data_IF_279827574144
#
_entry.id   IF_279827574144
#
_cell.length_a   1.000
_cell.length_b   1.000
_cell.length_c   1.000
_cell.angle_alpha   90.00
_cell.angle_beta   90.00
_cell.angle_gamma   90.00
#
_symmetry.space_group_name_H-M   'P 1'
#
loop_
_entity.id
_entity.type
_entity.pdbx_description
1 polymer ?
#
# COMPACT_ATOMS: atom_id res chain seq x y z
N UNK A 1 -21.41 -8.08 -13.57
CA UNK A 1 -20.13 -8.29 -14.17
C UNK A 1 -19.79 -6.47 -13.62
N UNK A 2 -18.40 -6.58 -13.07
CA UNK A 2 -17.59 -5.52 -13.10
C UNK A 2 -17.65 -4.47 -14.11
N UNK A 3 -17.61 -3.15 -14.60
CA UNK A 3 -16.91 -2.51 -15.82
C UNK A 3 -15.91 -1.68 -15.28
N UNK A 4 -15.31 -1.78 -16.58
CA UNK A 4 -14.02 -1.05 -17.18
C UNK A 4 -14.13 0.20 -16.12
N UNK A 5 -14.77 0.82 -15.62
CA UNK A 5 -15.03 2.07 -14.84
C UNK A 5 -14.61 1.85 -13.35
N UNK A 6 -15.74 0.83 -13.19
CA UNK A 6 -15.90 0.00 -11.75
C UNK A 6 -14.69 0.11 -11.44
N UNK A 7 -13.85 -1.19 -12.39
CA UNK A 7 -12.38 -1.32 -12.17
C UNK A 7 -11.48 -0.38 -11.51
N UNK A 8 -11.19 0.50 -12.48
CA UNK A 8 -10.44 1.96 -12.68
C UNK A 8 -10.32 2.40 -11.34
N UNK A 9 -12.29 2.91 -10.66
CA UNK A 9 -12.19 3.44 -9.54
C UNK A 9 -11.64 2.55 -8.45
N UNK A 10 -11.80 1.24 -8.27
CA UNK A 10 -11.50 0.29 -7.22
C UNK A 10 -9.94 0.41 -7.36
N UNK A 11 -9.39 0.46 -8.45
CA UNK A 11 -7.80 0.64 -7.91
C UNK A 11 -7.46 2.08 -8.09
N UNK A 12 -8.28 2.88 -8.68
CA UNK A 12 -7.84 4.18 -8.09
C UNK A 12 -7.79 4.36 -6.36
N UNK A 13 -9.01 3.87 -6.05
CA UNK A 13 -9.22 3.79 -4.39
C UNK A 13 -7.97 3.04 -3.42
N UNK A 14 -7.69 2.08 -4.52
CA UNK A 14 -6.63 1.43 -3.70
C UNK A 14 -5.39 2.07 -3.66
N UNK A 15 -4.82 2.45 -4.48
CA UNK A 15 -3.80 3.06 -4.86
C UNK A 15 -3.87 4.69 -3.99
N UNK A 16 -4.51 5.36 -3.42
CA UNK A 16 -5.13 6.23 -2.96
C UNK A 16 -4.75 6.25 -1.63
N UNK A 17 -5.21 5.22 -1.01
CA UNK A 17 -5.71 4.53 0.41
C UNK A 17 -4.01 4.04 0.54
N UNK A 18 -3.37 3.61 -0.32
CA UNK A 18 -2.01 2.93 0.11
C UNK A 18 -1.68 3.93 -0.19
N UNK A 19 -0.95 5.38 -1.06
CA UNK A 19 -0.55 6.48 -0.65
C UNK A 19 -0.64 7.29 0.54
N UNK A 20 -1.89 7.58 1.25
CA UNK A 20 -1.80 7.65 2.42
C UNK A 20 -1.31 7.08 3.65
N UNK A 21 -1.51 5.57 3.71
CA UNK A 21 -0.97 4.82 4.41
C UNK A 21 0.97 5.18 4.69
N UNK A 22 1.23 5.18 3.29
CA UNK A 22 3.02 5.20 3.19
C UNK A 22 3.19 6.89 4.01
N UNK A 23 2.68 7.54 3.33
CA UNK A 23 3.32 8.79 4.07
C UNK A 23 3.07 9.12 4.96
N UNK A 24 1.84 8.40 6.04
CA UNK A 24 1.47 8.59 7.23
C UNK A 24 2.67 7.61 8.37
N UNK A 25 3.18 6.39 8.03
CA UNK A 25 4.11 5.74 8.17
C UNK A 25 4.92 6.52 9.20
N UNK A 26 5.64 7.28 8.34
CA UNK A 26 6.37 7.80 9.36
C UNK A 26 6.25 8.24 11.02
N UNK A 27 5.11 9.21 10.71
CA UNK A 27 4.24 9.71 12.10
C UNK A 27 4.10 8.38 13.23
N UNK A 28 3.59 7.22 12.39
CA UNK A 28 2.98 6.42 13.20
C UNK A 28 4.23 5.22 13.97
N UNK A 29 5.30 5.61 13.09
CA UNK A 29 6.68 5.17 13.49
C UNK A 29 7.58 5.95 14.54
N UNK A 30 6.94 7.26 15.11
CA UNK A 30 7.72 7.85 15.90
C UNK A 30 6.42 7.68 17.15
N UNK A 31 5.60 7.61 17.08
CA UNK A 31 4.54 7.49 18.63
C UNK A 31 4.36 5.69 18.69
N UNK A 32 4.72 4.81 18.23
CA UNK A 32 4.37 2.93 17.95
C UNK A 32 4.47 2.80 19.26
N UNK A 33 5.73 3.24 20.10
CA UNK A 33 6.35 3.08 21.32
C UNK A 33 5.40 3.14 22.14
N UNK A 34 4.04 4.00 22.20
CA UNK A 34 2.82 4.38 22.84
C UNK A 34 1.75 4.12 22.58
N UNK A 35 2.16 3.09 21.36
CA UNK A 35 0.53 2.59 20.67
C UNK A 35 0.10 1.20 21.51
N UNK A 36 -1.31 1.10 22.19
CA UNK A 36 -1.98 0.31 22.87
C UNK A 36 -1.07 -1.34 21.79
N UNK A 37 -1.71 -2.76 22.71
CA UNK A 37 -1.59 -3.79 21.96
C UNK A 37 -3.07 -3.45 20.83
N UNK A 38 -3.59 -3.52 21.35
CA UNK A 38 -5.28 -3.05 21.02
C UNK A 38 -4.86 -2.71 19.08
N UNK A 39 -4.53 -0.77 19.61
CA UNK A 39 -3.97 -0.44 18.41
C UNK A 39 -2.98 -1.02 17.61
N UNK A 40 -2.17 -1.54 18.01
CA UNK A 40 -1.18 -2.53 17.08
C UNK A 40 -1.57 -3.86 16.33
N UNK A 41 -2.98 -4.16 17.03
CA UNK A 41 -3.66 -5.28 16.08
C UNK A 41 -4.20 -4.77 15.17
N UNK A 42 -4.97 -3.52 15.49
CA UNK A 42 -5.63 -2.73 14.23
C UNK A 42 -4.50 -2.37 13.25
N UNK A 43 -3.61 -1.58 13.45
CA UNK A 43 -2.41 -1.78 12.29
C UNK A 43 -1.51 -2.69 11.46
N UNK A 44 -1.87 -3.58 12.29
CA UNK A 44 -1.37 -4.89 11.79
C UNK A 44 -2.60 -5.80 10.79
N UNK A 45 -3.94 -5.54 10.97
CA UNK A 45 -4.81 -5.49 10.17
C UNK A 45 -5.24 -4.96 8.91
N UNK A 46 -4.80 -3.43 8.90
CA UNK A 46 -4.89 -2.61 7.93
C UNK A 46 -4.01 -2.75 7.15
N UNK A 47 -2.44 -2.68 7.66
CA UNK A 47 -1.56 -3.28 6.88
C UNK A 47 -1.28 -4.51 6.13
N UNK A 48 -2.11 -5.62 6.66
CA UNK A 48 -2.18 -6.48 5.94
C UNK A 48 -3.22 -6.74 4.49
N UNK A 49 -4.73 -5.58 4.71
CA UNK A 49 -5.20 -5.48 3.72
C UNK A 49 -4.56 -4.50 2.72
N UNK A 50 -3.91 -3.54 2.97
CA UNK A 50 -3.26 -2.70 2.14
C UNK A 50 -2.15 -3.38 0.90
N UNK A 51 -1.57 -4.37 1.49
CA UNK A 51 -0.31 -5.34 1.39
C UNK A 51 -1.70 -6.12 0.43
N UNK A 52 -2.27 -6.80 0.29
CA UNK A 52 -3.00 -7.51 -0.39
C UNK A 52 -3.25 -6.56 -1.90
N UNK A 53 -3.99 -5.40 -1.31
CA UNK A 53 -4.16 -3.94 -2.39
C UNK A 53 -3.61 -3.41 -3.20
N UNK A 54 -1.97 -3.60 -2.69
CA UNK A 54 -0.94 -3.15 -3.26
C UNK A 54 -0.41 -4.62 -4.02
N UNK A 55 -0.71 -5.57 -4.06
CA UNK A 55 -0.56 -6.69 -5.26
C UNK A 55 -1.65 -6.72 -5.93
N UNK A 56 -2.66 -6.47 -5.87
CA UNK A 56 -3.41 -6.76 -6.83
C UNK A 56 -3.15 -5.46 -7.75
N UNK A 57 -2.56 -4.13 -7.48
CA UNK A 57 -2.06 -3.24 -7.92
C UNK A 57 -0.96 -3.64 -9.21
N UNK A 58 -0.06 -4.65 -8.73
CA UNK A 58 0.78 -4.80 -9.03
C UNK A 58 0.77 -5.83 -9.99
N UNK A 59 0.06 -6.79 -9.85
CA UNK A 59 -0.87 -7.38 -10.84
C UNK A 59 -1.61 -6.79 -11.85
N UNK A 60 -2.36 -5.53 -11.73
CA UNK A 60 -3.30 -5.05 -13.09
C UNK A 60 -2.09 -4.36 -13.49
N UNK A 61 -0.21 -3.40 -13.07
CA UNK A 61 0.24 -3.33 -13.79
C UNK A 61 1.09 -3.62 -14.62
N UNK A 62 1.13 -5.44 -14.17
CA UNK A 62 2.13 -6.20 -14.72
C UNK A 62 1.82 -6.51 -16.77
N UNK A 63 0.43 -6.61 -16.26
CA UNK A 63 -0.80 -6.77 -16.90
C UNK A 63 -1.45 -5.51 -18.00
N UNK A 64 -0.66 -5.10 -17.88
CA UNK A 64 -1.01 -3.25 -18.86
C UNK A 64 -2.56 -2.96 -18.55
N UNK A 65 -3.39 -3.62 -17.53
CA UNK A 65 -4.36 -3.46 -17.33
C UNK A 65 -4.67 -1.97 -16.16
N UNK A 66 -3.36 -1.59 -16.18
CA UNK A 66 -3.82 -0.07 -15.20
C UNK A 66 -3.99 0.70 -16.07
N UNK A 67 -5.01 1.86 -15.34
CA UNK A 67 -5.16 2.86 -16.05
C UNK A 67 -4.12 3.97 -16.30
N UNK A 68 -3.60 4.31 -17.60
CA UNK A 68 -2.48 4.87 -17.37
C UNK A 68 -2.34 6.52 -16.92
N UNK A 69 -3.44 7.24 -16.78
CA UNK A 69 -3.52 7.75 -15.11
C UNK A 69 -2.63 7.42 -13.84
N UNK A 70 -2.95 6.43 -13.75
CA UNK A 70 -2.55 5.91 -12.18
C UNK A 70 -1.51 5.13 -12.53
N UNK A 71 -0.69 4.77 -13.61
CA UNK A 71 0.81 4.18 -13.64
C UNK A 71 1.90 5.41 -13.18
N UNK A 72 1.82 7.03 -13.59
CA UNK A 72 2.82 7.79 -12.90
C UNK A 72 2.76 7.67 -11.64
N UNK A 73 1.62 7.79 -10.49
CA UNK A 73 1.12 7.47 -9.33
C UNK A 73 1.53 6.21 -8.50
N UNK A 74 1.30 4.74 -9.42
CA UNK A 74 1.98 3.68 -8.88
C UNK A 74 3.49 3.97 -9.03
N UNK A 75 4.18 4.07 -9.84
CA UNK A 75 5.34 4.37 -10.09
C UNK A 75 6.19 5.33 -8.80
N UNK A 76 5.59 6.20 -8.68
CA UNK A 76 5.97 7.29 -7.98
C UNK A 76 5.71 6.39 -6.20
N UNK A 77 4.52 5.51 -5.75
CA UNK A 77 4.67 4.56 -4.87
C UNK A 77 5.48 4.07 -4.75
N UNK A 78 5.94 3.26 -5.97
CA UNK A 78 7.35 2.28 -5.94
C UNK A 78 8.28 2.60 -5.53
N UNK A 79 8.73 3.90 -5.45
CA UNK A 79 9.69 4.70 -5.60
C UNK A 79 10.18 5.22 -3.85
N UNK A 80 9.08 4.80 -3.22
CA UNK A 80 8.88 5.08 -1.48
C UNK A 80 8.97 3.48 -1.30
N UNK A 81 8.31 2.80 -1.41
CA UNK A 81 7.98 1.55 -1.14
C UNK A 81 9.31 0.87 -0.16
N UNK A 82 10.81 1.30 -0.71
CA UNK A 82 11.76 0.62 0.00
C UNK A 82 11.44 1.64 1.53
N UNK A 83 11.51 3.01 1.52
CA UNK A 83 11.50 3.50 2.81
C UNK A 83 10.17 2.80 3.92
N UNK A 84 8.95 3.05 3.08
CA UNK A 84 8.37 2.01 4.03
C UNK A 84 8.29 0.85 4.75
N UNK A 85 9.01 -0.11 3.87
CA UNK A 85 9.34 -1.09 3.77
C UNK A 85 9.82 -1.74 5.12
N UNK A 86 10.91 -0.39 5.33
CA UNK A 86 12.14 -0.50 6.40
C UNK A 86 11.42 -0.18 7.73
N UNK A 87 10.48 0.71 7.71
CA UNK A 87 9.82 0.78 9.08
C UNK A 87 8.63 0.30 9.21
N UNK A 88 7.86 -0.43 7.88
CA UNK A 88 7.32 -1.56 8.58
C UNK A 88 7.88 -2.80 9.16
N UNK A 89 8.87 -2.86 8.80
CA UNK A 89 10.23 -4.00 9.40
C UNK A 89 10.20 -3.95 10.73
N UNK A 90 10.62 -2.47 11.16
CA UNK A 90 10.91 -1.79 12.43
C UNK A 90 9.67 -2.07 13.22
N UNK A 91 8.20 -1.98 12.60
CA UNK A 91 7.30 -1.84 13.64
C UNK A 91 6.50 -3.34 13.87
N UNK A 92 7.02 -4.39 12.86
CA UNK A 92 6.33 -5.69 13.04
C UNK A 92 5.33 -5.46 12.09
N UNK A 93 5.49 -5.08 11.33
CA UNK A 93 4.18 -5.05 10.83
C UNK A 93 4.05 -5.59 9.23
N UNK A 94 2.93 -5.75 8.75
CA UNK A 94 3.10 -6.82 7.15
C UNK A 94 3.80 -6.06 6.27
N UNK A 95 4.09 -6.68 5.23
CA UNK A 95 5.34 -5.77 4.21
C UNK A 95 4.57 -6.69 3.29
N UNK A 96 4.61 -6.31 1.99
CA UNK A 96 4.42 -6.82 0.35
C UNK A 96 5.75 -7.95 0.63
N UNK A 97 5.01 -9.33 -0.04
CA UNK A 97 6.17 -10.01 -0.31
C UNK A 97 7.14 -10.02 -1.28
N UNK A 98 7.27 -9.16 -2.20
CA UNK A 98 8.02 -9.32 -2.81
C UNK A 98 8.17 -7.90 -3.11
N UNK A 99 9.42 -7.34 -3.61
CA UNK A 99 9.23 -5.39 -4.18
C UNK A 99 8.88 -5.32 -5.58
N UNK A 100 7.86 -4.90 -5.37
CA UNK A 100 7.59 -4.65 -7.01
C UNK A 100 8.32 -4.26 -7.90
N UNK A 101 8.39 -5.10 -8.87
CA UNK A 101 9.35 -5.00 -10.41
C UNK A 101 9.35 -3.96 -10.94
N UNK A 102 10.51 -2.96 -10.92
CA UNK A 102 10.63 -2.01 -11.78
C UNK A 102 10.68 -2.36 -13.21
#
# INVERSE_FOLDING_TARGET
>A
MVTTAELGRRLELSLSAIEDEVDFLPELADRWANESDAGRGSWFQEWQDLVERLGALDQSYRAGTLPLELVDRYQTLLGQLPSAVAILTRLDLPQPAAPPSR
#
